data_IF_570918337406
#
_entry.id   IF_570918337406
#
_cell.length_a   1.000
_cell.length_b   1.000
_cell.length_c   1.000
_cell.angle_alpha   90.00
_cell.angle_beta   90.00
_cell.angle_gamma   90.00
#
_symmetry.space_group_name_H-M   'P 1'
#
loop_
_entity.id
_entity.type
_entity.pdbx_description
1 polymer ?
#
# COMPACT_ATOMS: atom_id res chain seq x y z
N UNK A 1 -5.05 -12.19 -55.46
CA UNK A 1 -3.75 -11.25 -54.42
C UNK A 1 -5.13 -10.55 -53.18
N UNK A 2 -5.14 -9.66 -53.70
CA UNK A 2 -6.07 -8.54 -52.74
C UNK A 2 -6.96 -9.43 -51.17
N UNK A 3 -7.92 -9.98 -51.71
CA UNK A 3 -9.01 -10.93 -51.29
C UNK A 3 -8.63 -11.71 -50.78
N UNK A 4 -7.81 -12.33 -51.13
CA UNK A 4 -6.68 -13.47 -49.86
C UNK A 4 -5.92 -12.49 -48.60
N UNK A 5 -5.36 -11.23 -48.61
CA UNK A 5 -4.59 -10.61 -48.08
C UNK A 5 -5.60 -10.03 -47.06
N UNK A 6 -6.34 -9.63 -47.56
CA UNK A 6 -7.95 -8.88 -46.64
C UNK A 6 -8.12 -10.12 -45.91
N UNK A 7 -8.59 -11.24 -46.29
CA UNK A 7 -9.28 -12.37 -45.60
C UNK A 7 -8.13 -13.23 -44.44
N UNK A 8 -6.69 -12.85 -44.52
CA UNK A 8 -5.92 -13.82 -43.99
C UNK A 8 -5.64 -12.31 -42.34
N UNK A 9 -5.73 -11.12 -43.05
CA UNK A 9 -5.65 -9.59 -41.95
C UNK A 9 -7.06 -10.03 -41.19
N UNK A 10 -8.41 -10.34 -41.65
CA UNK A 10 -9.65 -10.35 -41.08
C UNK A 10 -9.46 -11.94 -40.31
N UNK A 11 -8.68 -12.77 -40.34
CA UNK A 11 -8.72 -13.86 -40.00
C UNK A 11 -7.85 -13.42 -38.64
N UNK A 12 -6.49 -12.87 -38.76
CA UNK A 12 -5.34 -12.75 -38.21
C UNK A 12 -6.08 -11.95 -36.46
N UNK A 13 -6.67 -10.87 -37.17
CA UNK A 13 -7.08 -9.87 -36.37
C UNK A 13 -8.39 -10.57 -35.39
N UNK A 14 -8.99 -11.13 -36.04
CA UNK A 14 -10.00 -12.22 -35.21
C UNK A 14 -9.30 -13.17 -34.01
N UNK A 15 -8.40 -13.76 -34.69
CA UNK A 15 -7.18 -14.50 -33.49
C UNK A 15 -7.33 -13.61 -32.11
N UNK A 16 -6.31 -12.41 -32.61
CA UNK A 16 -5.82 -11.62 -31.60
C UNK A 16 -6.80 -11.23 -30.91
N UNK A 17 -8.06 -11.13 -31.19
CA UNK A 17 -9.36 -10.46 -30.36
C UNK A 17 -9.53 -11.58 -29.56
N UNK A 18 -9.58 -13.30 -30.09
CA UNK A 18 -9.62 -13.94 -29.55
C UNK A 18 -8.84 -14.57 -27.95
N UNK A 19 -7.41 -14.08 -28.47
CA UNK A 19 -6.21 -14.22 -27.75
C UNK A 19 -6.17 -13.42 -26.55
N UNK A 20 -6.48 -11.86 -27.13
CA UNK A 20 -6.59 -11.08 -25.82
C UNK A 20 -8.03 -11.02 -24.63
N UNK A 21 -9.44 -11.59 -25.50
CA UNK A 21 -10.06 -11.80 -24.64
C UNK A 21 -10.14 -13.14 -23.54
N UNK A 22 -9.56 -14.23 -23.93
CA UNK A 22 -8.99 -15.64 -23.53
C UNK A 22 -8.23 -14.94 -22.02
N UNK A 23 -7.11 -14.26 -22.51
CA UNK A 23 -6.12 -13.34 -21.83
C UNK A 23 -7.07 -12.77 -20.35
N UNK A 24 -7.83 -11.88 -20.65
CA UNK A 24 -8.63 -10.78 -20.14
C UNK A 24 -9.33 -11.74 -18.94
N UNK A 25 -9.57 -12.67 -19.46
CA UNK A 25 -10.91 -14.02 -19.14
C UNK A 25 -10.23 -14.39 -17.73
N UNK A 26 -8.76 -14.97 -18.24
CA UNK A 26 -7.99 -15.78 -17.35
C UNK A 26 -7.34 -15.17 -15.99
N UNK A 27 -7.14 -13.78 -16.10
CA UNK A 27 -7.00 -13.07 -15.71
C UNK A 27 -8.08 -12.00 -14.68
N UNK A 28 -8.92 -12.38 -14.76
CA UNK A 28 -9.79 -12.59 -13.47
C UNK A 28 -10.90 -11.28 -13.98
N UNK A 29 -10.93 -11.04 -15.22
CA UNK A 29 -11.56 -9.95 -15.41
C UNK A 29 -12.95 -9.85 -14.95
N UNK A 30 -13.82 -11.58 -14.95
CA UNK A 30 -15.24 -11.64 -14.63
C UNK A 30 -14.95 -11.62 -13.33
N UNK A 31 -14.12 -12.52 -12.23
CA UNK A 31 -13.96 -12.45 -11.03
C UNK A 31 -14.85 -11.53 -9.98
N UNK A 32 -15.60 -11.61 -9.56
CA UNK A 32 -16.06 -10.54 -8.45
C UNK A 32 -15.14 -10.64 -7.19
N UNK A 33 -15.01 -9.18 -6.67
CA UNK A 33 -14.45 -9.03 -5.42
C UNK A 33 -15.76 -8.65 -3.93
N UNK A 34 -15.75 -9.49 -3.31
CA UNK A 34 -16.64 -9.27 -2.48
C UNK A 34 -15.80 -9.13 -1.11
N UNK A 35 -15.84 -8.15 -0.77
CA UNK A 35 -15.23 -7.33 0.39
C UNK A 35 -15.94 -7.62 1.60
N UNK A 36 -15.98 -8.31 2.73
CA UNK A 36 -16.00 -8.43 4.04
C UNK A 36 -15.39 -8.13 4.89
N UNK A 37 -15.96 -8.08 6.31
CA UNK A 37 -15.63 -7.71 7.91
C UNK A 37 -14.97 -8.73 8.53
N UNK A 38 -13.56 -9.02 8.39
CA UNK A 38 -13.10 -10.22 8.65
C UNK A 38 -11.94 -10.64 9.82
N UNK A 39 -12.02 -10.91 11.14
CA UNK A 39 -11.06 -11.25 12.42
C UNK A 39 -9.75 -12.52 11.49
N UNK A 40 -9.96 -12.98 10.57
CA UNK A 40 -9.26 -13.76 10.20
C UNK A 40 -8.77 -13.10 8.71
N UNK A 41 -7.42 -12.49 8.57
CA UNK A 41 -6.63 -11.99 8.05
C UNK A 41 -5.01 -12.28 7.82
N UNK A 42 -5.02 -13.23 6.51
CA UNK A 42 -4.23 -13.51 6.61
C UNK A 42 -2.52 -12.58 6.78
N UNK A 43 -1.21 -12.72 6.79
CA UNK A 43 -0.10 -12.19 7.61
C UNK A 43 -0.38 -11.63 8.87
N UNK A 44 -1.56 -11.20 8.93
CA UNK A 44 -1.59 -9.83 10.10
C UNK A 44 -2.58 -10.23 11.58
N UNK A 45 -2.50 -11.49 11.61
CA UNK A 45 -3.00 -11.80 13.08
C UNK A 45 -1.98 -11.99 13.79
N UNK A 46 -0.67 -12.11 13.60
CA UNK A 46 0.06 -11.79 15.18
C UNK A 46 1.15 -10.75 14.96
N UNK A 47 0.79 -10.19 14.43
CA UNK A 47 1.95 -8.80 13.74
C UNK A 47 2.95 -9.33 13.22
N UNK A 48 3.03 -8.17 12.26
CA UNK A 48 4.59 -8.44 11.71
C UNK A 48 5.74 -7.68 11.29
N UNK A 49 6.51 -7.99 10.79
CA UNK A 49 7.93 -7.58 10.62
C UNK A 49 7.95 -7.20 9.11
N UNK A 50 8.18 -5.76 9.00
CA UNK A 50 8.12 -5.34 7.58
C UNK A 50 9.51 -4.54 7.43
N UNK A 51 10.02 -4.93 5.64
CA UNK A 51 10.82 -3.93 5.29
C UNK A 51 10.58 -3.07 4.21
N UNK A 52 10.33 -1.91 4.69
CA UNK A 52 9.64 -1.01 3.37
C UNK A 52 10.53 0.32 3.24
N UNK A 53 10.14 0.72 2.08
CA UNK A 53 10.45 2.21 1.38
C UNK A 53 9.59 2.87 1.41
N UNK A 54 9.32 4.01 1.72
CA UNK A 54 8.25 5.23 1.76
C UNK A 54 8.53 6.00 0.52
N UNK A 55 7.10 6.15 0.12
CA UNK A 55 6.80 6.67 -1.02
C UNK A 55 5.76 7.99 -0.87
N UNK A 56 6.22 9.37 -1.38
CA UNK A 56 5.15 10.67 -1.45
C UNK A 56 4.85 10.99 -2.62
N UNK A 57 3.72 10.70 -3.53
CA UNK A 57 3.64 10.80 -4.71
C UNK A 57 2.40 9.75 -5.15
N UNK A 58 2.01 9.35 -6.58
CA UNK A 58 1.15 9.26 -7.06
C UNK A 58 1.72 7.53 -7.28
N UNK A 59 0.32 6.92 -7.10
CA UNK A 59 0.18 5.53 -6.66
C UNK A 59 0.69 4.90 -8.24
N UNK A 60 0.44 5.64 -9.21
CA UNK A 60 0.79 5.02 -10.14
C UNK A 60 1.91 4.71 -10.74
N UNK A 61 3.17 5.24 -10.22
CA UNK A 61 4.34 5.28 -10.11
C UNK A 61 5.56 4.52 -9.33
N UNK A 62 4.44 3.69 -8.93
CA UNK A 62 5.28 2.67 -7.47
C UNK A 62 5.58 1.45 -8.41
N UNK A 63 5.52 1.51 -8.87
CA UNK A 63 5.83 0.05 -10.64
C UNK A 63 7.25 -0.18 -10.10
N UNK A 64 7.91 0.81 -10.28
CA UNK A 64 9.64 0.79 -9.97
C UNK A 64 9.98 0.80 -8.51
N UNK A 65 9.54 0.77 -7.48
CA UNK A 65 9.55 0.26 -6.11
C UNK A 65 9.52 -0.91 -5.80
N UNK A 66 8.31 -1.53 -6.48
CA UNK A 66 7.68 -3.29 -6.17
C UNK A 66 8.71 -3.78 -7.26
N UNK A 67 9.53 -3.61 -8.79
CA UNK A 67 10.06 -4.01 -9.49
C UNK A 67 11.58 -4.04 -8.38
N UNK A 68 11.85 -3.15 -8.06
CA UNK A 68 13.33 -3.01 -7.05
C UNK A 68 13.14 -3.61 -5.99
N UNK A 69 12.25 -3.61 -5.47
CA UNK A 69 11.66 -4.80 -4.27
C UNK A 69 11.79 -6.33 -4.39
N UNK A 70 11.24 -6.83 -5.72
CA UNK A 70 11.17 -7.98 -6.25
C UNK A 70 12.51 -7.93 -6.49
N UNK A 71 13.30 -7.35 -7.65
CA UNK A 71 14.66 -7.77 -7.90
C UNK A 71 15.78 -8.27 -6.46
N UNK A 72 15.62 -7.53 -5.16
CA UNK A 72 16.39 -7.48 -3.79
C UNK A 72 15.48 -9.25 -3.24
N UNK A 73 13.91 -9.23 -2.92
CA UNK A 73 13.81 -9.86 -2.48
C UNK A 73 12.39 -10.70 -2.93
N UNK A 74 12.51 -11.58 -4.04
CA UNK A 74 11.37 -12.21 -5.06
C UNK A 74 11.16 -13.69 -4.12
N UNK A 75 11.64 -13.87 -2.89
CA UNK A 75 11.26 -15.04 -2.37
C UNK A 75 10.46 -14.60 -1.74
N UNK A 76 10.14 -13.63 -0.88
CA UNK A 76 9.41 -12.63 0.26
C UNK A 76 8.05 -12.00 -0.49
N UNK A 77 7.03 -11.94 0.85
CA UNK A 77 5.74 -11.97 0.07
C UNK A 77 5.74 -9.65 -0.01
N UNK A 78 5.49 -9.35 -1.00
CA UNK A 78 5.34 -8.08 -0.94
C UNK A 78 4.24 -7.23 -0.39
N UNK A 79 4.21 -6.40 -0.23
CA UNK A 79 3.27 -5.91 0.12
C UNK A 79 3.37 -3.90 -0.47
N UNK A 80 2.10 -3.50 -0.37
CA UNK A 80 2.16 -2.26 -0.71
C UNK A 80 1.08 -1.40 0.38
N UNK A 81 1.59 -0.13 1.33
CA UNK A 81 0.88 0.19 2.48
C UNK A 81 0.47 1.10 1.93
N UNK A 82 -1.06 1.65 1.66
CA UNK A 82 -1.62 3.23 1.42
C UNK A 82 -2.39 3.39 2.49
N UNK A 83 -1.86 5.45 2.40
CA UNK A 83 -2.71 5.99 3.72
C UNK A 83 -3.65 6.97 3.07
N UNK A 84 -3.34 7.19 2.44
CA UNK A 84 -4.84 7.41 1.68
C UNK A 84 -5.59 7.82 -0.07
N UNK A 85 -6.40 7.95 -0.20
CA UNK A 85 -7.54 7.71 -1.22
C UNK A 85 -6.94 8.64 -2.22
N UNK A 86 -6.63 7.94 -3.28
CA UNK A 86 -6.25 8.71 -4.98
C UNK A 86 -7.65 9.55 -5.30
N UNK A 87 -8.76 9.29 -4.76
CA UNK A 87 -9.91 10.03 -5.44
C UNK A 87 -10.21 11.75 -4.58
N UNK A 88 -9.53 11.17 -3.54
CA UNK A 88 -9.79 12.65 -2.78
C UNK A 88 -8.48 13.48 -2.15
N UNK A 89 -7.60 12.69 -1.91
CA UNK A 89 -6.30 13.28 -2.24
C UNK A 89 -5.15 13.70 -3.17
N UNK A 90 -4.54 14.88 -3.52
CA UNK A 90 -4.25 15.03 -4.91
C UNK A 90 -2.85 14.00 -4.98
N UNK A 91 -2.64 13.67 -6.80
CA UNK A 91 -1.49 12.57 -6.62
C UNK A 91 -0.09 12.99 -6.35
N UNK A 92 0.49 13.61 -6.06
CA UNK A 92 1.60 14.16 -5.23
C UNK A 92 1.76 14.28 -3.90
N UNK A 93 0.51 14.26 -3.36
CA UNK A 93 0.38 14.32 -1.58
C UNK A 93 0.25 12.93 -1.42
N UNK A 94 -0.12 11.99 -2.18
CA UNK A 94 -0.75 10.54 -2.08
C UNK A 94 0.95 9.87 -1.28
N UNK A 95 0.41 9.23 0.21
CA UNK A 95 1.16 8.49 1.00
C UNK A 95 1.33 7.07 0.86
N UNK A 96 2.82 6.56 0.69
CA UNK A 96 2.65 5.15 0.41
C UNK A 96 3.71 4.31 0.93
N UNK A 97 3.95 2.93 1.56
CA UNK A 97 5.04 2.50 1.93
C UNK A 97 4.93 0.97 1.11
N UNK A 98 6.12 0.40 0.16
CA UNK A 98 6.21 -0.38 -0.65
C UNK A 98 7.52 -1.43 -0.13
N UNK A 99 7.22 -2.71 0.36
CA UNK A 99 8.20 -3.46 0.58
C UNK A 99 7.57 -5.09 0.82
N UNK A 100 8.48 -5.77 1.91
CA UNK A 100 8.12 -6.84 1.92
C UNK A 100 7.79 -7.28 3.20
N UNK A 101 7.34 -8.74 3.68
CA UNK A 101 6.47 -9.18 4.69
C UNK A 101 8.51 -10.09 5.05
N UNK A 102 8.51 -9.64 6.40
CA UNK A 102 9.96 -10.80 6.48
C UNK A 102 9.52 -11.49 8.01
N UNK A 103 9.55 -12.63 7.93
CA UNK A 103 10.56 -13.56 9.03
C UNK A 103 11.61 -13.70 8.97
N UNK A 104 12.30 -12.69 10.06
CA UNK A 104 14.14 -12.39 10.61
C UNK A 104 14.98 -13.64 10.66
N UNK A 105 14.03 -14.93 11.48
CA UNK A 105 14.94 -15.87 12.29
C UNK A 105 15.20 -16.67 10.56
N UNK A 106 14.75 -16.42 9.43
CA UNK A 106 14.83 -17.51 8.12
C UNK A 106 15.25 -16.97 6.99
N UNK A 107 15.74 -15.36 6.83
CA UNK A 107 16.02 -14.47 5.67
C UNK A 107 17.47 -13.09 5.90
N UNK A 108 18.24 -13.42 6.67
CA UNK A 108 19.00 -12.75 7.32
C UNK A 108 19.87 -12.14 6.58
N UNK A 109 19.97 -13.05 5.31
CA UNK A 109 20.81 -13.09 4.15
C UNK A 109 20.07 -12.00 3.41
N UNK A 110 18.71 -12.01 2.80
CA UNK A 110 18.18 -10.86 2.01
C UNK A 110 17.63 -9.94 2.82
N UNK A 111 18.11 -9.62 4.54
CA UNK A 111 17.55 -8.75 5.14
C UNK A 111 18.89 -7.71 4.73
N UNK A 112 19.88 -8.21 4.83
CA UNK A 112 20.96 -7.45 4.68
C UNK A 112 21.02 -6.88 3.47
N UNK A 113 20.70 -7.19 2.54
CA UNK A 113 20.46 -7.00 1.45
C UNK A 113 19.54 -5.89 1.26
N UNK A 114 18.28 -6.02 1.77
CA UNK A 114 16.65 -4.80 1.95
C UNK A 114 17.49 -3.39 2.66
N UNK A 115 18.24 -3.64 3.86
CA UNK A 115 19.39 -2.49 4.90
C UNK A 115 20.40 -1.88 3.71
N UNK A 116 21.20 -2.25 3.37
CA UNK A 116 22.04 -1.85 2.01
C UNK A 116 21.17 -1.49 0.69
N UNK A 117 20.17 -1.44 0.31
CA UNK A 117 19.39 -0.89 -0.75
C UNK A 117 18.53 -0.02 0.07
N UNK A 118 18.31 0.57 1.13
CA UNK A 118 17.84 1.84 1.43
C UNK A 118 16.55 0.96 2.21
N UNK A 119 16.20 0.08 2.58
CA UNK A 119 14.97 -0.28 3.40
C UNK A 119 14.81 -0.44 4.76
N UNK A 120 13.76 0.25 5.41
CA UNK A 120 13.61 0.67 6.90
C UNK A 120 13.44 -0.67 7.67
N UNK A 121 13.22 -1.17 8.48
CA UNK A 121 12.33 -1.96 9.42
C UNK A 121 11.37 -1.42 10.15
N UNK A 122 10.07 -1.92 10.18
CA UNK A 122 9.17 -1.66 11.08
C UNK A 122 8.21 -2.76 11.37
N UNK A 123 8.09 -3.09 12.69
CA UNK A 123 7.36 -3.69 13.29
C UNK A 123 5.63 -3.26 13.26
N UNK A 124 4.49 -4.03 12.74
CA UNK A 124 3.24 -3.54 12.73
C UNK A 124 2.60 -4.47 13.76
N UNK A 125 1.68 -3.62 14.57
CA UNK A 125 0.76 -4.52 15.22
C UNK A 125 0.16 -5.73 14.33
N UNK A 126 -1.04 -6.89 14.96
CA UNK A 126 -1.96 -7.50 14.81
C UNK A 126 -3.02 -6.48 14.34
N UNK A 127 -4.15 -6.99 13.57
CA UNK A 127 -5.19 -6.62 12.87
C UNK A 127 -6.37 -7.27 13.41
N UNK A 128 -6.63 -6.76 14.27
CA UNK A 128 -7.91 -7.88 15.44
C UNK A 128 -9.23 -8.12 14.46
N UNK A 129 -9.60 -6.78 13.46
CA UNK A 129 -10.70 -6.51 12.76
C UNK A 129 -10.36 -6.25 11.65
N UNK A 130 -10.39 -6.42 10.22
CA UNK A 130 -10.72 -5.43 9.04
C UNK A 130 -11.31 -5.54 8.27
N UNK A 131 -11.18 -4.59 6.93
CA UNK A 131 -12.24 -4.91 5.51
C UNK A 131 -11.28 -5.98 4.87
N UNK A 132 -11.50 -7.08 4.56
CA UNK A 132 -10.98 -8.12 4.03
C UNK A 132 -11.46 -8.18 2.52
N UNK A 133 -10.45 -8.10 1.65
CA UNK A 133 -10.99 -8.93 0.19
C UNK A 133 -10.06 -9.49 -0.40
N UNK A 134 -10.05 -10.52 -1.62
CA UNK A 134 -8.74 -11.32 -2.20
C UNK A 134 -9.31 -11.46 -3.59
N UNK A 135 -8.39 -11.27 -4.33
CA UNK A 135 -8.38 -11.23 -5.64
C UNK A 135 -7.40 -12.08 -6.36
N UNK A 136 -7.77 -13.08 -7.19
CA UNK A 136 -6.55 -13.88 -7.52
C UNK A 136 -5.57 -13.34 -8.73
N UNK A 137 -4.14 -13.51 -8.38
CA UNK A 137 -3.23 -12.83 -8.62
C UNK A 137 -2.46 -13.83 -10.30
N UNK A 138 -3.20 -14.14 -11.23
CA UNK A 138 -2.65 -14.74 -12.54
C UNK A 138 -1.38 -13.71 -13.71
N UNK A 139 -1.65 -12.83 -13.71
CA UNK A 139 -1.06 -11.54 -14.25
C UNK A 139 -0.99 -10.32 -13.69
N UNK A 140 0.02 -9.84 -14.18
CA UNK A 140 -0.28 -8.07 -13.86
C UNK A 140 -1.53 -7.30 -14.19
N UNK A 141 -2.00 -7.78 -15.10
CA UNK A 141 -3.70 -7.72 -15.40
C UNK A 141 -4.28 -7.48 -14.35
N UNK A 142 -4.00 -9.06 -13.09
CA UNK A 142 -4.56 -8.98 -11.96
C UNK A 142 -4.56 -7.91 -11.07
N UNK A 143 -3.56 -7.15 -11.28
CA UNK A 143 -3.36 -5.73 -10.32
C UNK A 143 -4.19 -5.03 -10.18
N UNK A 144 -4.58 -4.94 -11.39
CA UNK A 144 -5.25 -3.53 -12.07
C UNK A 144 -6.85 -4.06 -12.05
N UNK A 145 -7.19 -4.94 -12.81
CA UNK A 145 -8.63 -5.09 -12.04
C UNK A 145 -8.95 -5.55 -10.81
N UNK A 146 -8.15 -5.87 -9.52
CA UNK A 146 -8.38 -6.22 -8.08
C UNK A 146 -8.38 -4.87 -7.67
N UNK A 147 -7.58 -3.79 -7.97
CA UNK A 147 -7.87 -2.46 -7.38
C UNK A 147 -9.14 -1.52 -8.10
N UNK A 148 -9.54 -2.00 -9.61
CA UNK A 148 -10.26 -1.56 -9.86
C UNK A 148 -12.00 -2.00 -9.28
N UNK A 149 -11.54 -3.20 -8.14
CA UNK A 149 -12.69 -3.86 -7.85
C UNK A 149 -12.87 -3.86 -6.59
N UNK A 150 -11.74 -3.85 -5.81
CA UNK A 150 -11.50 -3.85 -4.26
C UNK A 150 -11.87 -2.49 -3.51
N UNK A 151 -10.90 -1.54 -4.25
CA UNK A 151 -11.15 -0.01 -4.27
C UNK A 151 -12.38 0.57 -3.92
N UNK A 152 -13.59 0.57 -4.83
CA UNK A 152 -14.45 0.92 -4.24
C UNK A 152 -15.43 0.51 -3.09
N UNK A 153 -14.68 -1.49 -3.25
CA UNK A 153 -16.33 -1.65 -1.86
C UNK A 153 -15.38 -1.42 -0.69
N UNK A 154 -13.91 -1.34 -0.44
CA UNK A 154 -13.15 -0.77 1.16
C UNK A 154 -13.82 0.92 1.18
N UNK A 155 -14.03 1.27 0.32
CA UNK A 155 -14.19 2.69 0.21
C UNK A 155 -15.48 2.78 0.97
N UNK A 156 -16.79 2.14 0.14
CA UNK A 156 -17.95 2.06 0.88
C UNK A 156 -18.03 1.60 2.26
N UNK A 157 -17.39 0.92 2.59
CA UNK A 157 -16.84 0.08 3.64
C UNK A 157 -16.59 1.72 5.07
N UNK A 158 -15.73 2.09 4.62
CA UNK A 158 -14.89 2.62 5.19
C UNK A 158 -16.05 3.78 5.68
N UNK A 159 -16.70 4.44 4.72
CA UNK A 159 -17.82 5.29 4.51
C UNK A 159 -19.01 5.04 5.79
N UNK A 160 -19.21 3.47 5.33
CA UNK A 160 -20.59 2.97 6.33
C UNK A 160 -19.87 2.80 7.63
N UNK A 161 -18.89 2.84 8.08
CA UNK A 161 -18.15 3.08 9.54
C UNK A 161 -17.99 4.21 10.10
N UNK A 162 -17.74 5.04 9.34
CA UNK A 162 -17.19 6.52 9.66
C UNK A 162 -15.70 6.72 10.12
N UNK A 163 -14.80 5.84 9.06
CA UNK A 163 -13.57 5.66 9.75
C UNK A 163 -12.69 6.93 9.01
N UNK A 164 -12.23 7.57 10.08
CA UNK A 164 -11.18 8.92 9.59
C UNK A 164 -10.06 8.74 8.31
N UNK A 165 -9.49 7.41 8.70
CA UNK A 165 -8.32 7.40 7.50
C UNK A 165 -8.18 6.01 6.53
N UNK A 166 -8.13 6.46 5.74
CA UNK A 166 -8.09 5.52 4.38
C UNK A 166 -7.11 4.51 4.14
N UNK A 167 -6.79 3.81 5.18
CA UNK A 167 -5.56 3.15 5.22
C UNK A 167 -5.95 1.79 4.83
N UNK A 168 -5.23 0.89 3.92
CA UNK A 168 -5.06 -0.16 3.57
C UNK A 168 -4.09 -0.78 3.18
N UNK A 169 -4.29 -2.16 3.37
CA UNK A 169 -2.85 -2.91 2.84
C UNK A 169 -3.12 -3.60 1.63
N UNK A 170 -2.21 -3.80 0.46
CA UNK A 170 -2.46 -4.86 -0.47
C UNK A 170 -0.75 -5.74 -0.42
N UNK A 171 -1.05 -7.28 -0.47
CA UNK A 171 -0.62 -8.29 -0.24
C UNK A 171 -0.50 -8.88 -1.29
N UNK A 172 0.68 -9.38 -1.51
CA UNK A 172 0.90 -9.98 -2.85
C UNK A 172 1.24 -11.68 -2.65
N UNK A 173 0.42 -12.52 -2.23
CA UNK A 173 0.41 -13.75 -2.16
C UNK A 173 0.52 -14.68 -3.15
N UNK A 174 1.93 -15.53 -3.66
CA UNK A 174 1.76 -16.01 -4.79
C UNK A 174 0.74 -15.92 -5.95
N UNK A 175 -0.27 -16.72 -5.70
CA UNK A 175 -1.52 -16.69 -6.49
C UNK A 175 -2.75 -15.76 -6.48
N UNK A 176 -2.75 -14.63 -5.08
CA UNK A 176 -3.56 -13.75 -4.81
C UNK A 176 -3.56 -12.87 -4.45
N UNK A 177 -4.02 -11.79 -4.21
CA UNK A 177 -3.91 -10.34 -3.51
C UNK A 177 -4.73 -10.28 -2.90
N UNK A 178 -4.30 -9.79 -1.25
CA UNK A 178 -5.10 -9.58 -0.66
C UNK A 178 -5.22 -7.66 -0.56
N UNK A 179 -6.53 -7.42 0.05
CA UNK A 179 -6.56 -6.15 0.30
C UNK A 179 -7.26 -5.90 1.87
N UNK A 180 -6.25 -5.07 2.51
CA UNK A 180 -7.14 -5.28 4.31
C UNK A 180 -7.31 -3.69 4.06
N UNK A 181 -8.57 -3.01 4.34
CA UNK A 181 -8.75 -1.71 4.80
C UNK A 181 -8.48 -2.28 6.69
N UNK A 182 -7.77 -1.06 7.07
CA UNK A 182 -7.25 -1.07 8.36
C UNK A 182 -8.72 -0.19 9.36
N UNK A 183 -9.56 -0.50 9.92
CA UNK A 183 -10.79 0.06 10.32
C UNK A 183 -10.34 0.64 11.86
N UNK A 184 -9.38 0.31 12.79
CA UNK A 184 -9.01 0.69 14.02
C UNK A 184 -7.19 0.86 14.19
N UNK A 185 -6.73 1.75 15.05
CA UNK A 185 -5.55 2.22 14.96
C UNK A 185 -4.63 2.40 14.15
N UNK A 186 -5.37 2.94 13.03
CA UNK A 186 -4.72 3.16 11.76
C UNK A 186 -3.43 3.75 12.00
N UNK A 187 -3.26 4.98 12.93
CA UNK A 187 -2.15 5.78 13.13
C UNK A 187 -0.47 4.35 13.71
N UNK A 188 -0.95 3.24 14.04
CA UNK A 188 0.09 2.27 14.19
C UNK A 188 0.47 1.82 13.02
N UNK A 189 -0.06 2.03 11.79
CA UNK A 189 0.88 1.34 10.82
C UNK A 189 1.09 2.93 10.12
N UNK A 190 1.30 3.96 10.52
CA UNK A 190 2.04 4.75 9.53
C UNK A 190 3.18 4.95 10.06
N UNK A 191 3.99 4.43 8.78
CA UNK A 191 5.81 4.60 8.79
C UNK A 191 6.10 5.89 9.16
N UNK A 192 7.33 5.74 9.52
CA UNK A 192 8.19 6.66 10.72
C UNK A 192 8.18 8.18 9.53
N UNK A 193 8.37 7.98 8.44
CA UNK A 193 8.98 8.79 7.22
C UNK A 193 7.54 9.72 6.92
N UNK A 194 6.43 9.30 7.33
CA UNK A 194 5.21 10.46 7.24
C UNK A 194 4.65 10.83 9.12
N UNK A 195 5.26 10.76 10.13
CA UNK A 195 5.13 11.03 11.08
C UNK A 195 4.86 12.75 11.24
N UNK A 196 3.82 13.29 11.33
CA UNK A 196 4.09 15.06 11.64
C UNK A 196 5.50 15.37 12.31
N UNK A 197 6.51 15.74 11.55
CA UNK A 197 7.36 16.08 12.22
C UNK A 197 7.24 17.23 13.20
N UNK A 198 7.11 17.04 14.73
CA UNK A 198 6.77 17.78 15.77
C UNK A 198 6.94 19.15 15.45
N UNK A 199 6.31 19.94 15.02
CA UNK A 199 6.08 21.35 14.70
C UNK A 199 7.09 21.89 15.50
N UNK A 200 8.19 22.49 15.07
CA UNK A 200 9.03 23.83 15.97
C UNK A 200 8.55 25.05 16.20
N UNK A 201 7.38 25.00 16.73
CA UNK A 201 6.17 25.59 17.21
C UNK A 201 6.66 25.77 18.76
N UNK A 202 6.27 24.74 19.28
CA UNK A 202 6.31 23.82 20.59
C UNK A 202 7.75 24.27 21.09
N UNK A 203 8.21 24.39 20.59
CA UNK A 203 10.10 24.33 21.07
C UNK A 203 10.02 26.14 21.40
N UNK A 204 9.86 26.87 20.18
CA UNK A 204 9.60 28.30 20.71
C UNK A 204 8.44 29.36 21.41
N UNK A 205 7.78 28.36 21.30
CA UNK A 205 6.44 28.78 22.35
C UNK A 205 7.24 28.46 23.38
N UNK A 206 7.90 27.17 24.15
CA UNK A 206 8.28 27.24 25.24
C UNK A 206 9.35 28.09 25.84
N UNK A 207 9.75 28.57 24.75
CA UNK A 207 11.38 29.43 24.76
C UNK A 207 11.40 30.44 24.96
N UNK A 208 10.00 31.16 24.06
CA UNK A 208 9.39 32.90 24.62
C UNK A 208 8.99 32.99 25.78
N UNK A 209 8.29 32.12 26.38
CA UNK A 209 7.12 31.91 27.53
C UNK A 209 8.55 31.68 28.43
N UNK A 210 9.33 31.15 28.72
CA UNK A 210 10.67 31.10 29.45
C UNK A 210 10.78 32.36 29.86
N UNK A 211 11.67 32.83 28.54
CA UNK A 211 12.10 34.26 28.26
C UNK A 211 11.71 35.70 28.66
N UNK A 212 10.12 35.44 28.56
CA UNK A 212 8.98 36.43 29.23
C UNK A 212 9.05 35.98 30.63
N UNK A 213 8.91 35.30 31.41
CA UNK A 213 8.83 34.95 32.41
C UNK A 213 10.13 35.31 33.31
N UNK A 214 11.02 34.89 32.68
CA UNK A 214 12.62 35.57 33.52
C UNK A 214 12.59 36.75 33.15
N UNK A 215 12.11 37.77 32.32
CA UNK A 215 12.41 39.39 31.83
C UNK A 215 11.39 40.03 33.38
N UNK A 216 10.18 39.47 33.69
CA UNK A 216 9.04 39.89 34.08
C UNK A 216 9.59 39.42 35.44
N UNK A 217 10.19 38.37 36.37
CA UNK A 217 10.98 38.55 37.70
C UNK A 217 12.38 39.09 38.04
N UNK A 218 13.02 39.98 37.09
CA UNK A 218 14.12 40.45 36.66
C UNK A 218 13.50 41.73 37.10
N UNK A 219 12.43 42.29 36.55
CA UNK A 219 11.91 43.69 36.93
C UNK A 219 11.43 44.22 38.07
N UNK A 220 10.72 42.97 39.06
CA UNK A 220 10.44 43.43 39.98
C UNK A 220 11.45 42.87 41.49
N UNK A 221 12.60 43.03 41.11
CA UNK A 221 13.72 42.81 42.07
C UNK A 221 14.41 43.88 42.20
N UNK A 222 14.37 44.40 40.99
CA UNK A 222 14.83 46.11 41.43
C UNK A 222 14.17 47.25 42.08
#
# INVERSE_FOLDING_TARGET
>A
MVYLLVVLISVTFLLLIGTIALFAYVSGFFTPVDATISSDIPYLKDGLTIYYKSNKGSYYSLGCIFTETYSVANKLVQFGLYYDDPETVSPEECRSAIGVIVNEEENEDIIRQLEKNGYKKKILPRVKEGIFASFPYISFLSIGFGLSKALPQLRSYFKKMDCKDFTYFEIYDDDTIYYVGIIKDADDFLVEDFYPEDNDEIVKITQSDIEEVTEEEKEKAE
#
